data_IF_517627994978
#
_entry.id   IF_517627994978
#
_cell.length_a   1.000
_cell.length_b   1.000
_cell.length_c   1.000
_cell.angle_alpha   90.00
_cell.angle_beta   90.00
_cell.angle_gamma   90.00
#
_symmetry.space_group_name_H-M   'P 1'
#
loop_
_entity.id
_entity.type
_entity.pdbx_description
1 polymer ?
#
# COMPACT_ATOMS: atom_id res chain seq x y z
N UNK A 1 -2.30 -15.64 -1.16
CA UNK A 1 -2.84 -14.97 -0.38
C UNK A 1 -3.07 -16.12 1.01
N UNK A 2 -3.06 -16.48 1.88
CA UNK A 2 -2.81 -17.55 2.34
C UNK A 2 -4.09 -16.80 3.71
N UNK A 3 -4.50 -15.92 3.71
CA UNK A 3 -5.11 -15.13 4.64
C UNK A 3 -6.19 -13.83 3.86
N UNK A 4 -7.44 -14.36 5.25
CA UNK A 4 -8.15 -12.97 4.70
C UNK A 4 -7.41 -11.30 5.02
N UNK A 5 -8.32 -11.11 4.12
CA UNK A 5 -7.55 -9.44 4.05
C UNK A 5 -7.79 -8.47 5.08
N UNK A 6 -9.34 -9.05 5.89
CA UNK A 6 -10.01 -8.23 6.71
C UNK A 6 -9.13 -8.80 7.93
N UNK A 7 -9.07 -10.26 7.90
CA UNK A 7 -8.29 -10.48 9.44
C UNK A 7 -7.02 -9.94 9.66
N UNK A 8 -6.25 -9.21 8.36
CA UNK A 8 -4.94 -9.19 8.37
C UNK A 8 -5.07 -7.88 8.83
N UNK A 9 -5.75 -6.51 8.02
CA UNK A 9 -6.46 -5.07 8.80
C UNK A 9 -6.37 -5.31 10.29
N UNK A 10 -7.78 -6.39 10.62
CA UNK A 10 -8.35 -6.03 12.38
C UNK A 10 -6.73 -6.65 13.10
N UNK A 11 -6.09 -7.38 12.72
CA UNK A 11 -4.96 -7.59 13.85
C UNK A 11 -4.28 -6.57 13.65
N UNK A 12 -3.90 -6.18 12.52
CA UNK A 12 -2.95 -4.71 12.47
C UNK A 12 -3.17 -3.41 13.64
N UNK A 13 -4.93 -3.82 13.36
CA UNK A 13 -5.25 -2.62 14.59
C UNK A 13 -5.64 -2.98 15.81
N UNK A 14 -4.83 -3.72 16.37
CA UNK A 14 -5.47 -4.45 17.94
C UNK A 14 -3.90 -4.77 18.57
N UNK A 15 -3.07 -5.30 17.67
CA UNK A 15 -1.99 -5.49 17.69
C UNK A 15 -1.90 -6.91 18.88
N UNK A 16 -0.57 -7.43 19.05
CA UNK A 16 0.55 -7.50 18.40
C UNK A 16 0.56 -8.09 17.33
N UNK A 17 1.18 -7.31 16.34
CA UNK A 17 1.51 -8.09 14.47
C UNK A 17 2.84 -8.58 14.79
N UNK A 18 3.19 -9.59 13.60
CA UNK A 18 4.13 -10.55 13.38
C UNK A 18 5.33 -9.54 13.21
N UNK A 19 6.54 -10.05 13.41
CA UNK A 19 7.89 -8.95 13.53
C UNK A 19 7.90 -8.62 11.79
N UNK A 20 7.87 -9.69 10.96
CA UNK A 20 7.77 -9.39 9.23
C UNK A 20 6.32 -8.59 8.68
N UNK A 21 5.72 -8.06 9.19
CA UNK A 21 4.54 -7.05 9.11
C UNK A 21 5.38 -6.09 9.11
N UNK A 22 5.32 -5.08 7.85
CA UNK A 22 5.61 -3.63 7.93
C UNK A 22 3.42 -3.31 8.05
N UNK A 23 3.51 -2.05 9.11
CA UNK A 23 1.68 -1.45 9.30
C UNK A 23 2.08 0.04 9.33
N UNK A 24 1.21 0.63 8.29
CA UNK A 24 1.43 2.26 8.11
C UNK A 24 -0.06 2.79 8.82
N UNK A 25 0.13 3.60 9.20
CA UNK A 25 -1.25 4.16 9.87
C UNK A 25 -0.91 5.41 9.78
N UNK A 26 -2.08 6.29 9.31
CA UNK A 26 -1.96 8.36 9.32
C UNK A 26 -3.43 8.48 10.00
N UNK A 27 -3.19 9.48 10.85
CA UNK A 27 -4.50 9.76 11.21
C UNK A 27 -5.32 10.79 10.48
N UNK A 28 -6.56 10.85 10.16
CA UNK A 28 -7.51 11.18 9.06
C UNK A 28 -7.62 12.90 9.54
N UNK A 29 -6.65 13.47 8.70
CA UNK A 29 -6.51 15.03 9.09
C UNK A 29 -8.13 14.94 9.30
N UNK A 30 -8.26 16.02 9.96
CA UNK A 30 -9.48 17.11 10.21
C UNK A 30 -10.18 17.63 8.88
N UNK A 31 -10.94 17.27 8.33
CA UNK A 31 -11.19 17.94 6.92
C UNK A 31 -11.68 19.83 7.63
N UNK A 32 -11.15 20.68 7.44
CA UNK A 32 -11.73 22.24 8.11
C UNK A 32 -12.90 22.58 6.64
N UNK A 33 -14.04 22.11 7.65
CA UNK A 33 -15.21 22.24 7.16
C UNK A 33 -16.51 21.60 7.42
N UNK A 34 -17.20 22.21 9.08
CA UNK A 34 -17.86 21.70 8.93
C UNK A 34 -19.15 20.60 8.51
N UNK A 35 -18.63 19.78 9.28
CA UNK A 35 -19.72 17.90 9.29
C UNK A 35 -18.53 17.55 10.67
N UNK A 36 -19.54 17.92 12.13
CA UNK A 36 -19.42 17.02 13.35
C UNK A 36 -20.31 15.92 12.98
N UNK A 37 -19.45 14.94 12.24
CA UNK A 37 -19.73 13.51 12.38
C UNK A 37 -19.15 12.84 12.93
N UNK A 38 -19.04 11.96 13.86
CA UNK A 38 -18.46 10.77 14.45
C UNK A 38 -18.35 10.28 13.39
N UNK A 39 -17.49 10.48 12.50
CA UNK A 39 -16.88 8.73 11.28
C UNK A 39 -16.59 7.97 12.24
N UNK A 40 -17.28 6.95 12.21
CA UNK A 40 -16.68 5.72 13.25
C UNK A 40 -15.96 4.71 12.10
N UNK A 41 -15.96 5.57 10.63
CA UNK A 41 -14.66 4.70 9.98
C UNK A 41 -13.23 4.89 10.31
N UNK A 42 -12.50 4.23 10.52
CA UNK A 42 -11.26 3.90 10.92
C UNK A 42 -10.15 4.83 10.34
N UNK A 43 -9.03 4.72 10.95
CA UNK A 43 -8.18 5.15 10.07
C UNK A 43 -7.53 4.97 9.14
N UNK A 44 -6.89 5.23 8.01
CA UNK A 44 -6.50 4.35 6.89
C UNK A 44 -5.49 3.45 7.56
N UNK A 45 -5.11 2.40 6.82
CA UNK A 45 -3.88 1.49 7.15
C UNK A 45 -3.68 0.59 6.18
N UNK A 46 -2.35 0.85 5.86
CA UNK A 46 -1.61 -0.14 4.91
C UNK A 46 -1.02 -1.33 5.90
N UNK A 47 -1.54 -2.74 5.56
CA UNK A 47 -0.25 -3.52 5.94
C UNK A 47 0.29 -4.34 4.80
N UNK A 48 1.63 -4.36 4.96
CA UNK A 48 2.76 -4.88 4.36
C UNK A 48 3.40 -6.74 5.10
N UNK A 49 2.72 -7.36 4.40
CA UNK A 49 3.07 -9.28 5.10
C UNK A 49 4.03 -9.55 4.01
N UNK A 50 4.51 -10.86 4.57
CA UNK A 50 5.61 -11.44 3.63
C UNK A 50 4.59 -11.62 2.43
N UNK A 51 3.16 -12.41 1.95
CA UNK A 51 3.00 -12.96 0.89
C UNK A 51 1.94 -11.51 -0.05
N UNK A 52 2.31 -10.05 0.44
CA UNK A 52 1.26 -9.01 -0.14
C UNK A 52 1.22 -7.95 0.50
N UNK A 53 0.42 -7.53 0.15
CA UNK A 53 0.23 -6.08 0.50
C UNK A 53 -1.83 -5.47 0.55
N UNK A 54 -2.39 -5.46 1.88
CA UNK A 54 -3.48 -4.96 1.98
C UNK A 54 -3.94 -3.28 2.75
N UNK A 55 -4.32 -2.84 1.82
CA UNK A 55 -4.81 -1.11 2.20
C UNK A 55 -6.53 -1.02 2.17
N UNK A 56 -6.74 -0.40 3.81
CA UNK A 56 -7.82 0.06 4.07
C UNK A 56 -7.53 1.18 3.47
N UNK A 57 -8.48 2.10 2.70
CA UNK A 57 -8.84 3.60 2.92
C UNK A 57 -10.04 4.34 3.74
N UNK A 58 -10.79 4.02 3.29
CA UNK A 58 -12.29 4.35 3.83
C UNK A 58 -13.15 3.10 3.61
N UNK A 59 -14.11 3.83 4.49
CA UNK A 59 -15.28 2.74 4.32
C UNK A 59 -16.17 2.59 2.82
N UNK A 60 -15.44 3.67 2.05
CA UNK A 60 -16.25 3.98 0.58
C UNK A 60 -15.63 3.50 -0.44
N UNK A 61 -14.69 2.79 0.10
CA UNK A 61 -13.28 2.26 -1.29
C UNK A 61 -13.27 0.77 -0.81
N UNK A 62 -13.57 -0.08 -1.59
CA UNK A 62 -12.48 -1.10 -1.43
C UNK A 62 -11.43 -1.54 -1.24
N UNK A 63 -11.17 -2.49 -0.38
CA UNK A 63 -9.37 -2.82 -0.01
C UNK A 63 -8.68 -2.93 -1.58
N UNK A 64 -8.03 -2.37 -1.45
CA UNK A 64 -6.70 -2.95 -2.17
C UNK A 64 -6.16 -3.51 -1.48
N UNK A 65 -5.73 -4.95 -2.32
CA UNK A 65 -5.27 -6.39 -2.38
C UNK A 65 -4.30 -6.28 -3.26
N UNK A 66 -2.77 -6.78 -2.83
CA UNK A 66 -1.88 -7.33 -3.60
C UNK A 66 -1.56 -8.18 -2.91
N UNK A 67 -1.41 -9.61 -3.90
CA UNK A 67 -1.24 -10.85 -3.58
C UNK A 67 0.01 -11.44 -4.36
N UNK A 68 0.97 -11.50 -3.36
CA UNK A 68 2.37 -11.93 -4.17
C UNK A 68 2.37 -13.10 -4.80
N UNK A 69 2.05 -13.87 -4.83
CA UNK A 69 1.64 -15.06 -5.25
C UNK A 69 1.24 -15.12 -6.76
N UNK A 70 0.61 -13.81 -6.91
CA UNK A 70 -0.37 -13.88 -8.58
C UNK A 70 0.28 -12.66 -9.50
N UNK A 71 2.00 -12.34 -8.69
CA UNK A 71 2.77 -11.67 -9.41
C UNK A 71 4.20 -12.34 -10.12
N UNK A 72 4.32 -12.26 -10.65
CA UNK A 72 5.84 -12.67 -12.34
C UNK A 72 6.71 -11.91 -11.93
N UNK A 73 6.64 -10.15 -11.57
CA UNK A 73 7.25 -9.74 -11.70
C UNK A 73 6.84 -8.17 -11.12
N UNK A 74 7.80 -6.87 -10.48
CA UNK A 74 7.05 -5.65 -9.68
C UNK A 74 8.89 -4.74 -10.44
N UNK A 75 8.43 -3.44 -11.15
CA UNK A 75 9.09 -2.36 -11.17
C UNK A 75 8.63 -1.32 -10.88
N UNK A 76 9.77 -0.81 -10.17
CA UNK A 76 9.43 0.75 -9.39
C UNK A 76 9.63 1.72 -11.10
N UNK A 77 8.43 2.71 -10.47
CA UNK A 77 8.72 3.68 -11.87
C UNK A 77 8.64 4.98 -10.85
N UNK A 78 8.97 6.10 -11.85
CA UNK A 78 9.38 7.37 -11.02
C UNK A 78 9.01 7.91 -12.18
N UNK A 79 8.30 9.03 -11.56
CA UNK A 79 8.06 10.43 -13.31
C UNK A 79 8.41 11.52 -12.53
N UNK A 80 9.13 12.51 -13.06
CA UNK A 80 9.43 13.66 -12.33
C UNK A 80 8.48 14.49 -13.72
N UNK A 81 7.55 15.90 -13.48
CA UNK A 81 7.01 17.06 -13.95
C UNK A 81 7.82 18.01 -13.69
N UNK A 82 8.11 18.78 -14.42
CA UNK A 82 8.55 20.28 -14.22
C UNK A 82 7.41 21.29 -14.75
N UNK A 83 6.73 21.76 -14.07
CA UNK A 83 6.23 23.15 -14.82
C UNK A 83 7.48 24.30 -15.38
N UNK A 84 7.25 24.72 -16.49
CA UNK A 84 8.10 25.56 -16.92
C UNK A 84 8.00 26.97 -16.65
N UNK A 85 7.34 27.68 -15.71
CA UNK A 85 7.22 28.09 -14.99
C UNK A 85 7.49 28.78 -13.12
N UNK A 86 8.25 27.74 -12.43
CA UNK A 86 7.95 26.70 -11.25
C UNK A 86 9.30 26.17 -10.95
N UNK A 87 10.08 26.52 -9.68
CA UNK A 87 11.12 25.38 -8.87
C UNK A 87 10.54 24.53 -8.87
N UNK A 88 8.89 23.94 -9.06
CA UNK A 88 8.97 22.98 -7.84
C UNK A 88 8.85 21.85 -9.05
N UNK A 89 9.55 20.60 -8.57
CA UNK A 89 9.43 19.05 -9.34
C UNK A 89 8.31 18.41 -8.56
N UNK A 90 7.42 18.19 -9.31
CA UNK A 90 6.55 16.94 -8.96
C UNK A 90 7.09 15.70 -9.21
N UNK A 91 7.34 14.71 -8.11
CA UNK A 91 7.80 13.34 -8.74
C UNK A 91 6.52 12.64 -8.10
N UNK A 92 6.28 11.77 -9.27
CA UNK A 92 5.28 10.52 -8.68
C UNK A 92 5.96 9.33 -9.05
N UNK A 93 5.56 8.54 -7.84
CA UNK A 93 6.14 7.16 -7.46
C UNK A 93 5.18 6.05 -7.59
N UNK A 94 5.47 4.88 -8.23
CA UNK A 94 4.58 3.85 -8.30
C UNK A 94 5.20 2.43 -8.42
N UNK A 95 4.58 1.39 -8.41
CA UNK A 95 4.77 0.19 -8.78
C UNK A 95 4.29 -0.61 -9.86
N UNK A 96 4.74 -0.57 -10.74
CA UNK A 96 3.84 -1.32 -12.11
C UNK A 96 3.99 -2.75 -11.40
N UNK A 97 3.15 -3.69 -11.45
CA UNK A 97 3.01 -4.81 -11.16
C UNK A 97 2.47 -6.08 -12.56
N UNK A 98 3.40 -7.18 -12.66
CA UNK A 98 3.11 -7.80 -13.06
C UNK A 98 2.48 -9.27 -12.88
N UNK A 99 1.36 -9.58 -13.28
CA UNK A 99 0.99 -10.30 -12.99
C UNK A 99 0.82 -11.35 -13.75
N UNK A 100 1.08 -13.02 -13.35
CA UNK A 100 1.27 -14.17 -14.28
C UNK A 100 0.40 -14.75 -14.99
N UNK A 101 -0.94 -14.06 -15.05
CA UNK A 101 -1.51 -14.21 -16.17
C UNK A 101 -1.42 -13.03 -17.17
N UNK A 102 -0.14 -12.40 -17.73
CA UNK A 102 -0.09 -11.54 -18.22
C UNK A 102 -0.24 -10.08 -17.87
N UNK A 103 -1.68 -9.69 -17.50
CA UNK A 103 -2.33 -8.22 -16.98
C UNK A 103 -1.28 -7.82 -16.15
N UNK A 104 -1.28 -6.28 -16.66
CA UNK A 104 -0.10 -5.41 -15.73
C UNK A 104 -0.94 -4.11 -15.33
N UNK A 105 -1.00 -3.74 -13.80
CA UNK A 105 -1.50 -3.09 -13.48
C UNK A 105 -0.59 -2.23 -12.41
N UNK A 106 -1.21 -0.92 -12.20
CA UNK A 106 -0.12 -0.06 -11.23
C UNK A 106 -0.80 0.11 -9.74
N UNK A 107 0.75 -0.45 -8.98
CA UNK A 107 -0.09 0.16 -7.48
C UNK A 107 0.25 1.48 -7.05
N UNK A 108 0.23 2.23 -6.42
CA UNK A 108 0.51 3.31 -5.64
C UNK A 108 -0.94 2.89 -4.06
N UNK A 109 -0.37 3.28 -2.98
CA UNK A 109 -0.81 3.44 -1.66
C UNK A 109 -1.94 4.62 -1.97
N UNK A 110 -3.21 4.34 -1.71
CA UNK A 110 -4.12 5.36 -2.12
C UNK A 110 -4.00 6.41 -0.92
N UNK A 111 -3.99 6.39 0.15
CA UNK A 111 -3.69 6.74 1.36
C UNK A 111 -2.19 7.40 2.01
N UNK A 112 -0.86 6.44 1.43
CA UNK A 112 0.18 6.78 1.67
C UNK A 112 1.49 7.01 0.22
N UNK A 113 0.58 7.36 -0.60
CA UNK A 113 0.60 7.80 -1.73
C UNK A 113 1.83 8.20 -2.05
N UNK A 114 2.57 9.49 -1.03
CA UNK A 114 3.75 9.60 -0.78
C UNK A 114 4.74 9.24 0.39
N UNK A 115 4.61 8.46 1.05
CA UNK A 115 5.16 7.66 1.65
C UNK A 115 6.42 6.60 1.24
N UNK A 116 8.01 7.37 0.70
CA UNK A 116 8.79 6.25 0.54
C UNK A 116 8.61 5.13 1.39
N UNK A 117 8.75 5.19 2.76
CA UNK A 117 8.87 3.68 3.89
C UNK A 117 7.97 2.50 3.07
N UNK A 118 6.91 3.29 3.19
CA UNK A 118 5.47 2.06 2.16
C UNK A 118 5.61 1.42 0.63
N UNK A 119 6.39 2.05 -0.33
CA UNK A 119 7.19 1.88 -1.27
C UNK A 119 8.51 0.74 -0.96
N UNK A 120 9.45 1.76 -0.07
CA UNK A 120 10.50 0.83 0.38
C UNK A 120 10.17 -0.62 1.02
N UNK A 121 9.02 -1.03 1.98
CA UNK A 121 8.58 -2.04 2.45
C UNK A 121 8.06 -2.93 1.59
N UNK A 122 7.15 -2.46 0.29
CA UNK A 122 6.46 -3.10 -0.89
C UNK A 122 7.94 -4.24 -1.20
N UNK A 123 8.87 -3.41 -1.76
CA UNK A 123 9.95 -4.08 -2.61
C UNK A 123 10.48 -5.07 -1.66
N UNK A 124 10.80 -4.95 -0.23
CA UNK A 124 11.45 -5.90 0.55
C UNK A 124 10.99 -6.81 0.39
N UNK A 125 9.57 -7.07 1.30
CA UNK A 125 8.61 -8.01 1.11
C UNK A 125 8.33 -8.66 -0.17
N UNK A 126 8.29 -8.09 -1.05
CA UNK A 126 8.45 -9.26 -2.40
C UNK A 126 9.57 -10.03 -2.90
N UNK A 127 10.33 -8.96 -2.56
CA UNK A 127 11.88 -9.36 -2.88
C UNK A 127 12.28 -10.88 -2.04
N UNK A 128 12.09 -10.55 -0.35
CA UNK A 128 11.91 -11.61 0.25
C UNK A 128 10.61 -12.63 0.08
N UNK A 129 9.80 -12.62 -0.48
CA UNK A 129 9.01 -13.61 -0.66
C UNK A 129 9.34 -14.59 -1.84
N UNK A 130 10.03 -13.42 -2.87
CA UNK A 130 10.53 -13.90 -4.50
C UNK A 130 11.78 -14.89 -3.88
N UNK A 131 12.10 -14.24 -2.96
CA UNK A 131 13.94 -15.41 -2.81
C UNK A 131 13.35 -16.55 -1.73
N UNK A 132 12.59 -17.07 -1.22
CA UNK A 132 12.07 -18.04 -0.26
C UNK A 132 11.62 -18.76 -1.34
N UNK A 133 10.84 -18.67 -2.51
CA UNK A 133 10.23 -19.43 -3.25
C UNK A 133 10.99 -19.58 -4.62
N UNK A 134 12.53 -19.36 -4.88
CA UNK A 134 13.24 -19.66 -5.81
C UNK A 134 14.45 -20.78 -5.24
N UNK A 135 14.01 -21.56 -4.23
CA UNK A 135 14.46 -22.58 -3.24
C UNK A 135 13.49 -23.70 -3.56
#
# INVERSE_FOLDING_TARGET
MPTDPRAILRQARQGPVPADWRVFTKRRGKLSGFLRGTSHDPDPLLVITPDGAVEYANEGKSLTIVDFHDLAGITLRVNGQSFSDSSSVSIAVWIDLAHRDGRKTKWRSTSFANDLPSIQAFIEAYGAHRALRAH
#
